data_IF_191602247647
#
_entry.id   IF_191602247647
#
_cell.length_a   1.000
_cell.length_b   1.000
_cell.length_c   1.000
_cell.angle_alpha   90.00
_cell.angle_beta   90.00
_cell.angle_gamma   90.00
#
_symmetry.space_group_name_H-M   'P 1'
#
loop_
_entity.id
_entity.type
_entity.pdbx_description
1 polymer ?
#
# COMPACT_ATOMS: atom_id res chain seq x y z
N UNK A 1 17.14 44.99 19.28
CA UNK A 1 17.27 44.42 18.10
C UNK A 1 17.74 42.92 17.71
N UNK A 2 17.52 41.82 18.27
CA UNK A 2 17.38 40.27 17.98
C UNK A 2 16.27 39.76 17.53
N UNK A 3 14.91 40.64 17.15
CA UNK A 3 13.78 40.20 16.86
C UNK A 3 14.32 40.00 14.99
N UNK A 4 14.84 41.05 14.33
CA UNK A 4 15.09 41.20 12.72
C UNK A 4 15.79 39.96 12.07
N UNK A 5 16.77 39.70 13.23
CA UNK A 5 17.64 38.76 12.41
C UNK A 5 16.88 37.38 12.90
N UNK A 6 16.29 37.32 13.47
CA UNK A 6 15.66 35.78 14.20
C UNK A 6 14.40 35.01 12.86
N UNK A 7 13.78 36.43 12.06
CA UNK A 7 12.71 36.52 11.01
C UNK A 7 13.22 35.40 9.72
N UNK A 8 14.52 35.80 9.15
CA UNK A 8 14.68 34.91 8.20
C UNK A 8 14.91 33.43 8.36
N UNK A 9 15.16 33.06 9.68
CA UNK A 9 15.66 31.52 9.95
C UNK A 9 14.11 31.33 10.58
N UNK A 10 13.15 31.93 11.24
CA UNK A 10 12.20 31.40 11.43
C UNK A 10 11.16 31.17 10.33
N UNK A 11 10.80 31.68 9.25
CA UNK A 11 10.53 31.78 7.51
C UNK A 11 11.27 30.64 7.44
N UNK A 12 12.94 29.99 7.31
CA UNK A 12 13.28 29.17 6.85
C UNK A 12 12.87 28.00 7.11
N UNK A 13 12.50 27.75 9.47
CA UNK A 13 11.93 26.33 9.76
C UNK A 13 10.79 25.89 9.28
N UNK A 14 9.62 27.36 8.85
CA UNK A 14 8.26 27.76 8.47
C UNK A 14 8.40 26.57 6.96
N UNK A 15 8.97 27.14 5.98
CA UNK A 15 8.44 26.72 4.82
C UNK A 15 9.43 25.30 4.69
N UNK A 16 10.11 24.94 5.61
CA UNK A 16 10.86 23.34 6.03
C UNK A 16 9.81 22.43 6.26
N UNK A 17 9.16 23.51 7.63
CA UNK A 17 8.27 22.18 8.15
C UNK A 17 7.05 22.05 6.85
N UNK A 18 6.28 23.01 6.75
CA UNK A 18 5.60 22.95 5.27
C UNK A 18 5.45 22.07 4.09
N UNK A 19 7.22 22.03 4.02
CA UNK A 19 7.43 21.16 2.87
C UNK A 19 7.70 19.97 3.43
N UNK A 20 8.07 19.38 4.32
CA UNK A 20 7.92 18.06 4.94
C UNK A 20 6.89 17.60 4.82
N UNK A 21 5.72 18.48 5.64
CA UNK A 21 4.46 17.70 5.62
C UNK A 21 3.34 17.81 4.23
N UNK A 22 4.00 18.47 3.31
CA UNK A 22 3.68 18.60 1.91
C UNK A 22 4.13 16.91 1.01
N UNK A 23 5.47 17.01 1.53
CA UNK A 23 6.28 15.53 0.94
C UNK A 23 5.56 14.47 1.57
N UNK A 24 5.43 14.81 2.91
CA UNK A 24 4.75 13.54 3.63
C UNK A 24 3.30 13.18 3.18
N UNK A 25 2.56 14.15 3.03
CA UNK A 25 0.97 14.12 2.36
C UNK A 25 0.99 13.34 0.73
N UNK A 26 1.98 13.94 0.28
CA UNK A 26 2.17 13.17 -0.97
C UNK A 26 3.03 12.07 -1.47
N UNK A 27 3.50 11.27 -0.25
CA UNK A 27 4.13 9.76 -0.03
C UNK A 27 3.02 8.91 0.06
N UNK A 28 2.07 10.07 1.11
CA UNK A 28 0.86 9.23 1.72
C UNK A 28 -0.29 8.89 0.55
N UNK A 29 -0.28 10.40 -0.32
CA UNK A 29 -1.56 9.77 -1.35
C UNK A 29 -0.91 8.80 -2.40
N UNK A 30 0.51 8.83 -3.12
CA UNK A 30 0.89 7.81 -3.81
C UNK A 30 1.20 6.48 -3.20
N UNK A 31 0.83 6.09 -2.10
CA UNK A 31 1.24 5.24 -1.20
C UNK A 31 -0.62 4.49 -1.31
N UNK A 32 -1.39 5.09 -1.25
CA UNK A 32 -2.92 5.04 -1.34
C UNK A 32 -3.64 4.54 -2.47
N UNK A 33 -2.30 4.91 -3.38
CA UNK A 33 -2.68 4.82 -5.04
C UNK A 33 -2.32 3.20 -5.45
N UNK A 34 -1.22 3.42 -5.04
CA UNK A 34 -0.61 1.89 -5.02
C UNK A 34 -0.87 0.43 -4.08
N UNK A 35 -2.43 1.02 -2.94
CA UNK A 35 -3.28 0.13 -2.84
C UNK A 35 -3.77 -0.66 -3.62
N UNK A 36 -4.01 0.03 -4.42
CA UNK A 36 -4.64 -0.99 -5.80
C UNK A 36 -3.83 -2.19 -6.20
N UNK A 37 -2.03 -1.83 -6.60
CA UNK A 37 -1.19 -2.69 -7.14
C UNK A 37 -1.45 -3.54 -5.92
N UNK A 38 -1.37 -3.48 -4.60
CA UNK A 38 -1.85 -4.78 -3.35
C UNK A 38 -3.15 -5.61 -3.56
N UNK A 39 -4.04 -4.90 -4.50
CA UNK A 39 -4.69 -5.74 -4.53
C UNK A 39 -5.10 -6.80 -6.01
N UNK A 40 -4.13 -6.25 -6.92
CA UNK A 40 -3.75 -7.07 -7.80
C UNK A 40 -2.82 -8.36 -7.20
N UNK A 41 -1.61 -8.03 -6.57
CA UNK A 41 -0.93 -8.97 -5.65
C UNK A 41 -1.73 -10.14 -4.82
N UNK A 42 -2.50 -9.84 -4.53
CA UNK A 42 -3.46 -10.61 -3.21
C UNK A 42 -4.61 -11.41 -4.60
N UNK A 43 -4.93 -10.99 -5.86
CA UNK A 43 -5.74 -12.01 -7.15
C UNK A 43 -3.98 -12.70 -7.91
N UNK A 44 -2.75 -12.49 -8.23
CA UNK A 44 -1.90 -13.24 -8.45
C UNK A 44 -1.47 -14.31 -7.50
N UNK A 45 -1.79 -13.92 -6.11
CA UNK A 45 -1.68 -14.93 -5.40
C UNK A 45 -2.65 -16.30 -5.26
N UNK A 46 -3.92 -15.67 -5.57
CA UNK A 46 -4.36 -16.73 -5.91
C UNK A 46 -4.56 -17.86 -6.74
N UNK A 47 -4.20 -17.26 -7.96
CA UNK A 47 -3.67 -17.70 -9.29
C UNK A 47 -2.81 -18.53 -8.72
N UNK A 48 -1.21 -18.29 -7.73
CA UNK A 48 -0.12 -18.97 -8.19
C UNK A 48 -0.75 -20.36 -6.66
N UNK A 49 -1.74 -20.35 -5.91
CA UNK A 49 -2.15 -21.51 -5.60
C UNK A 49 -2.47 -22.91 -6.46
N UNK A 50 -3.66 -22.58 -7.32
CA UNK A 50 -3.66 -24.01 -8.48
C UNK A 50 -2.57 -24.34 -9.18
N UNK A 51 -1.57 -23.27 -9.53
CA UNK A 51 -0.46 -23.94 -10.30
C UNK A 51 0.36 -24.11 -9.29
N UNK A 52 0.44 -23.61 -7.76
CA UNK A 52 1.33 -25.09 -7.10
C UNK A 52 0.79 -26.33 -6.92
N UNK A 53 -0.24 -26.19 -6.48
CA UNK A 53 -1.01 -27.97 -6.52
C UNK A 53 -1.29 -28.31 -8.34
N UNK A 54 -0.94 -27.98 -8.93
CA UNK A 54 -0.77 -28.49 -10.84
C UNK A 54 0.89 -28.83 -10.66
N UNK A 55 1.70 -28.02 -10.32
CA UNK A 55 2.89 -28.55 -10.50
C UNK A 55 3.67 -29.80 -9.14
N UNK A 56 2.73 -29.55 -8.12
CA UNK A 56 2.56 -30.58 -7.23
C UNK A 56 2.25 -31.83 -7.33
N UNK A 57 1.56 -32.24 -8.41
CA UNK A 57 0.70 -33.24 -8.90
C UNK A 57 1.18 -33.51 -10.14
N UNK A 58 2.14 -32.90 -10.58
CA UNK A 58 2.94 -32.86 -11.84
C UNK A 58 4.11 -32.11 -12.06
N UNK A 59 5.39 -32.93 -11.42
CA UNK A 59 6.18 -32.01 -11.11
C UNK A 59 7.19 -32.12 -12.20
N UNK A 60 6.96 -32.47 -13.41
CA UNK A 60 7.11 -32.44 -14.78
C UNK A 60 6.87 -31.34 -15.52
N UNK A 61 5.81 -30.69 -15.18
CA UNK A 61 5.06 -28.81 -15.68
C UNK A 61 6.47 -28.34 -15.21
N UNK A 62 6.86 -27.73 -14.65
CA UNK A 62 7.92 -26.64 -14.38
C UNK A 62 8.95 -27.26 -14.11
N UNK A 63 10.24 -26.64 -14.12
CA UNK A 63 11.39 -26.96 -13.61
C UNK A 63 11.92 -26.59 -12.20
N UNK A 64 10.66 -25.83 -11.93
CA UNK A 64 11.19 -24.88 -10.73
C UNK A 64 9.92 -25.80 -9.87
N UNK A 65 10.31 -26.29 -8.22
CA UNK A 65 9.96 -26.70 -7.45
C UNK A 65 8.52 -26.77 -6.89
N UNK A 66 7.52 -27.22 -6.60
CA UNK A 66 6.16 -26.53 -6.08
C UNK A 66 6.29 -25.66 -5.09
N UNK A 67 6.68 -25.94 -4.02
CA UNK A 67 7.03 -24.80 -3.15
C UNK A 67 7.64 -23.88 -3.55
N UNK A 68 8.09 -22.96 -4.42
CA UNK A 68 8.58 -21.88 -4.98
C UNK A 68 7.07 -20.85 -5.45
N UNK A 69 6.42 -21.65 -5.80
CA UNK A 69 4.79 -20.99 -6.50
C UNK A 69 4.39 -20.80 -5.18
N UNK A 70 4.66 -21.87 -4.10
CA UNK A 70 3.37 -21.65 -2.68
C UNK A 70 4.07 -20.52 -1.88
N UNK A 71 5.21 -20.64 -1.74
CA UNK A 71 6.51 -19.71 -1.56
C UNK A 71 6.11 -18.07 -1.84
N UNK A 72 6.03 -18.31 -3.71
CA UNK A 72 5.51 -16.54 -4.25
C UNK A 72 4.31 -16.11 -3.89
N UNK A 73 3.04 -17.30 -3.77
CA UNK A 73 1.79 -16.71 -3.40
C UNK A 73 1.38 -16.18 -1.86
N UNK A 74 2.40 -16.59 -0.98
CA UNK A 74 2.57 -16.41 0.82
C UNK A 74 3.38 -15.13 0.69
N UNK A 75 4.28 -14.69 -0.21
CA UNK A 75 5.16 -13.93 -0.05
C UNK A 75 4.14 -12.74 -0.89
N UNK A 76 3.47 -12.78 -1.81
CA UNK A 76 2.63 -11.81 -2.30
C UNK A 76 1.17 -11.67 -0.86
N UNK A 77 0.64 -12.15 -0.26
CA UNK A 77 -0.45 -12.24 0.43
C UNK A 77 0.40 -11.37 1.77
N UNK A 78 1.41 -11.96 2.22
CA UNK A 78 2.32 -11.03 3.19
C UNK A 78 2.76 -9.69 2.86
N UNK A 79 3.51 -9.37 1.89
CA UNK A 79 3.36 -7.90 1.75
C UNK A 79 2.32 -7.34 1.50
N UNK A 80 1.09 -7.58 0.66
CA UNK A 80 -0.46 -7.21 0.74
C UNK A 80 -1.11 -6.66 2.02
N UNK A 81 -0.86 -7.57 3.10
CA UNK A 81 -0.96 -7.62 4.07
C UNK A 81 -0.36 -6.83 5.22
N UNK A 82 1.09 -6.60 4.92
CA UNK A 82 1.95 -5.65 5.62
C UNK A 82 1.73 -3.93 5.09
N UNK A 83 1.96 -4.08 3.79
CA UNK A 83 1.43 -2.84 3.61
C UNK A 83 0.03 -1.95 3.91
N UNK A 84 -0.93 -2.57 3.55
CA UNK A 84 -2.37 -2.24 4.48
C UNK A 84 -1.82 -1.88 5.86
N UNK A 85 -1.04 -2.51 6.83
CA UNK A 85 -0.31 -2.13 8.35
C UNK A 85 0.26 -1.22 8.41
N UNK A 86 1.34 -0.83 7.38
CA UNK A 86 2.20 0.07 7.10
C UNK A 86 1.54 1.57 6.98
N UNK A 87 0.80 1.27 5.72
CA UNK A 87 -0.62 2.48 5.38
C UNK A 87 -0.92 3.00 6.68
N UNK A 88 -1.60 1.86 7.45
CA UNK A 88 -2.70 2.76 8.38
C UNK A 88 -1.08 3.02 9.51
N UNK A 89 -0.26 3.01 9.43
CA UNK A 89 0.89 3.66 10.33
C UNK A 89 1.25 4.63 10.02
N UNK A 90 1.42 4.93 8.80
CA UNK A 90 1.99 6.08 8.01
C UNK A 90 0.81 7.12 7.90
N UNK A 91 -0.69 7.05 7.81
CA UNK A 91 -1.27 7.68 7.80
C UNK A 91 -1.07 9.20 8.57
N UNK A 92 -1.27 10.26 8.18
CA UNK A 92 -1.47 11.39 8.48
C UNK A 92 -2.22 11.81 9.71
N UNK A 93 -2.55 11.91 11.24
CA UNK A 93 -3.76 12.14 11.69
C UNK A 93 -4.51 13.00 10.84
N UNK A 94 -5.75 12.72 10.74
CA UNK A 94 -7.12 13.55 10.09
C UNK A 94 -7.36 13.55 8.67
N UNK A 95 -6.57 12.44 7.87
CA UNK A 95 -6.48 12.46 6.97
C UNK A 95 -7.42 11.12 6.31
N UNK A 96 -8.32 11.36 6.06
CA UNK A 96 -9.03 10.09 5.21
C UNK A 96 -8.75 9.78 3.89
N UNK A 97 -8.80 8.60 3.91
CA UNK A 97 -8.50 8.06 2.40
C UNK A 97 -8.99 8.56 1.37
N UNK A 98 -8.60 9.29 0.46
CA UNK A 98 -9.72 10.25 -0.75
C UNK A 98 -10.49 8.94 -1.74
N UNK A 99 -9.35 7.70 -1.44
CA UNK A 99 -9.88 6.73 -2.59
C UNK A 99 -10.52 5.67 -1.78
N UNK A 100 -11.15 6.44 -0.88
CA UNK A 100 -12.20 5.56 -0.01
C UNK A 100 -13.66 5.59 -0.53
N UNK A 101 -14.09 6.36 -1.70
CA UNK A 101 -15.23 6.81 -2.37
C UNK A 101 -15.33 5.64 -3.60
N UNK A 102 -13.60 5.60 -4.13
CA UNK A 102 -13.84 4.27 -5.09
C UNK A 102 -13.73 2.87 -4.50
N UNK A 103 -13.56 3.09 -3.26
CA UNK A 103 -13.82 1.43 -2.97
C UNK A 103 -14.90 0.89 -2.75
N UNK A 104 -15.96 1.61 -2.69
CA UNK A 104 -17.47 1.25 -2.16
C UNK A 104 -17.71 0.33 -2.47
N UNK A 105 -18.33 -0.92 -1.52
CA UNK A 105 -17.98 -1.91 -1.20
C UNK A 105 -20.33 -2.62 -2.04
N UNK A 106 -20.41 -3.57 -2.67
CA UNK A 106 -21.59 -4.11 -3.56
C UNK A 106 -22.51 -3.91 -2.34
N UNK A 107 -22.35 -3.36 -1.21
CA UNK A 107 -24.13 -3.28 -0.10
C UNK A 107 -24.79 -2.10 -0.82
N UNK A 108 -25.14 -2.01 -1.93
CA UNK A 108 -25.66 -0.90 -2.57
C UNK A 108 -27.03 -1.41 -3.44
N UNK A 109 -27.28 -2.64 -2.51
CA UNK A 109 -28.40 -3.23 -3.04
C UNK A 109 -29.22 -3.86 -2.00
N UNK A 110 -29.41 -3.61 -0.96
CA UNK A 110 -30.94 -4.20 0.12
C UNK A 110 -31.11 -2.64 1.11
N UNK A 111 -31.76 -2.20 0.35
CA UNK A 111 -32.80 -1.15 1.20
C UNK A 111 -34.24 -0.83 -0.19
N UNK A 112 -35.10 -2.03 -0.79
CA UNK A 112 -36.06 -1.51 -0.82
C UNK A 112 -36.90 -3.04 -0.83
#
# INVERSE_FOLDING_TARGET
>A
MPFLIALPFNMLEAIGRAGFYATWHLLYFVACAFRAFTGFLVLAGFVMLPVSLGVFVNPNAAPMPWWFFLSSAFGMFAFALGYNLFLGWFAPPGAEDPFERYRQSPTAGNGR
#
